data_IF_500083153950
#
_entry.id   IF_500083153950
#
_cell.length_a   1.000
_cell.length_b   1.000
_cell.length_c   1.000
_cell.angle_alpha   90.00
_cell.angle_beta   90.00
_cell.angle_gamma   90.00
#
_symmetry.space_group_name_H-M   'P 1'
#
loop_
_entity.id
_entity.type
_entity.pdbx_description
1 polymer ?
#
# COMPACT_ATOMS: atom_id res chain seq x y z
N UNK A 1 -2.06 -9.24 26.24
CA UNK A 1 -1.34 -9.76 25.90
C UNK A 1 -0.17 -9.74 25.56
N UNK A 2 0.18 -10.20 25.91
CA UNK A 2 2.37 -10.01 25.66
C UNK A 2 2.55 -11.11 24.55
N UNK A 3 3.07 -10.81 23.50
CA UNK A 3 3.93 -12.39 22.75
C UNK A 3 4.96 -12.87 23.63
N UNK A 4 5.58 -13.75 23.20
CA UNK A 4 6.53 -14.70 23.61
C UNK A 4 8.33 -13.88 23.96
N UNK A 5 7.88 -12.92 23.05
CA UNK A 5 9.27 -11.93 23.63
C UNK A 5 8.96 -10.95 24.51
N UNK A 6 7.80 -10.44 25.01
CA UNK A 6 7.60 -9.75 26.20
C UNK A 6 6.73 -8.17 25.72
N UNK A 7 7.04 -8.12 24.20
CA UNK A 7 6.27 -7.05 23.92
C UNK A 7 5.20 -6.99 23.42
N UNK A 8 4.24 -5.87 23.37
CA UNK A 8 2.83 -6.18 23.21
C UNK A 8 2.31 -6.34 21.69
N UNK A 9 1.15 -7.20 21.74
CA UNK A 9 0.52 -7.28 20.67
C UNK A 9 -0.26 -5.96 19.98
N UNK A 10 -0.23 -6.12 18.45
CA UNK A 10 -0.75 -4.91 17.64
C UNK A 10 -1.72 -5.13 16.74
N UNK A 11 -3.07 -4.66 16.66
CA UNK A 11 -4.19 -4.98 16.13
C UNK A 11 -4.67 -4.21 15.05
N UNK A 12 -5.43 -4.67 14.45
CA UNK A 12 -5.95 -3.49 13.41
C UNK A 12 -7.15 -3.60 13.75
N UNK A 13 -7.92 -2.45 14.09
CA UNK A 13 -9.11 -2.01 14.38
C UNK A 13 -9.70 -1.03 13.38
N UNK A 14 -9.01 -0.65 12.31
CA UNK A 14 -9.64 -0.40 10.85
C UNK A 14 -8.61 0.12 9.55
N UNK A 15 -9.25 0.02 9.22
CA UNK A 15 -8.45 0.29 7.17
C UNK A 15 -8.93 1.18 6.04
N UNK A 16 -8.79 1.61 5.40
CA UNK A 16 -9.57 2.54 4.62
C UNK A 16 -8.43 2.33 3.38
N UNK A 17 -9.22 1.99 2.04
CA UNK A 17 -8.50 1.98 0.58
C UNK A 17 -9.34 2.96 0.21
N UNK A 18 -8.28 3.71 -0.98
CA UNK A 18 -8.96 4.38 -2.04
C UNK A 18 -7.95 3.79 -3.49
N UNK A 19 -8.67 3.15 -4.59
CA UNK A 19 -8.01 3.08 -5.23
C UNK A 19 -8.84 3.09 -7.14
N UNK A 20 -8.25 2.87 -7.86
CA UNK A 20 -8.80 2.91 -9.22
C UNK A 20 -9.94 2.30 -9.85
N UNK A 21 -10.21 1.31 -8.81
CA UNK A 21 -11.34 0.22 -8.40
C UNK A 21 -12.67 0.69 -7.42
N UNK A 22 -12.64 1.46 -6.84
CA UNK A 22 -13.43 1.91 -5.73
C UNK A 22 -12.63 2.72 -4.84
N UNK A 23 -13.50 4.19 -4.10
CA UNK A 23 -13.60 5.11 -3.71
C UNK A 23 -13.26 4.99 -1.62
N UNK A 24 -13.50 3.42 -1.54
CA UNK A 24 -13.18 3.00 -0.05
C UNK A 24 -12.94 1.38 -0.09
N UNK A 25 -13.01 0.86 0.58
CA UNK A 25 -12.34 -0.34 0.84
C UNK A 25 -13.46 -1.53 0.57
N UNK A 26 -14.84 -1.32 0.74
CA UNK A 26 -15.97 -2.12 0.26
C UNK A 26 -16.36 -2.14 -1.14
N UNK A 27 -16.31 -0.94 -2.00
CA UNK A 27 -15.71 -1.07 -3.42
C UNK A 27 -14.69 -1.46 -4.03
N UNK A 28 -13.96 -1.39 -3.44
CA UNK A 28 -12.56 -2.32 -4.03
C UNK A 28 -12.78 -3.57 -3.52
N UNK A 29 -13.22 -4.11 -2.75
CA UNK A 29 -13.35 -5.56 -2.40
C UNK A 29 -14.56 -5.71 -3.10
N UNK A 30 -15.28 -5.33 -3.37
CA UNK A 30 -16.38 -6.14 -4.39
C UNK A 30 -15.93 -5.68 -5.74
N UNK A 31 -15.17 -4.70 -6.54
CA UNK A 31 -15.00 -5.00 -7.78
C UNK A 31 -13.38 -6.09 -7.83
N UNK A 32 -12.31 -6.37 -6.88
CA UNK A 32 -11.95 -6.83 -7.03
C UNK A 32 -12.48 -8.58 -7.09
N UNK A 33 -13.63 -8.70 -6.66
CA UNK A 33 -14.63 -9.87 -6.43
C UNK A 33 -15.14 -10.39 -7.95
N UNK A 34 -15.37 -9.46 -8.34
CA UNK A 34 -16.02 -9.02 -9.70
C UNK A 34 -14.84 -9.23 -10.77
N UNK A 35 -13.49 -9.36 -10.56
CA UNK A 35 -12.15 -9.39 -11.47
C UNK A 35 -12.18 -8.27 -12.10
N UNK A 36 -12.92 -7.21 -11.79
CA UNK A 36 -13.00 -5.59 -12.40
C UNK A 36 -11.28 -5.17 -12.49
N UNK A 37 -10.87 -4.47 -13.89
CA UNK A 37 -9.73 -3.93 -14.43
C UNK A 37 -10.20 -2.40 -13.99
N UNK A 38 -9.20 -1.72 -13.34
CA UNK A 38 -9.37 0.10 -13.05
C UNK A 38 -8.26 0.57 -13.98
N UNK A 39 -7.48 -0.35 -14.55
CA UNK A 39 -6.41 0.02 -15.62
C UNK A 39 -7.36 0.41 -16.58
N UNK A 40 -7.08 2.08 -17.37
CA UNK A 40 -7.74 2.45 -18.23
C UNK A 40 -6.81 3.69 -19.26
N UNK A 41 -7.57 3.85 -19.99
CA UNK A 41 -7.25 5.35 -20.88
C UNK A 41 -7.03 6.87 -20.07
N UNK A 42 -5.78 7.27 -19.32
CA UNK A 42 -5.34 8.05 -19.07
C UNK A 42 -6.75 9.83 -19.08
N UNK A 43 -6.99 10.06 -18.63
CA UNK A 43 -8.04 11.35 -18.89
C UNK A 43 -7.28 12.39 -18.29
N UNK A 44 -6.76 12.52 -16.84
CA UNK A 44 -6.31 14.04 -16.60
C UNK A 44 -5.22 14.98 -16.91
N UNK A 45 -4.46 14.00 -18.40
CA UNK A 45 -3.85 15.08 -19.02
C UNK A 45 -3.51 15.02 -20.56
N UNK A 46 -3.15 15.82 -21.17
CA UNK A 46 -2.72 15.38 -22.27
C UNK A 46 -2.03 14.40 -22.65
N UNK A 47 -1.85 13.87 -24.00
CA UNK A 47 -1.16 12.38 -24.00
C UNK A 47 -0.43 13.04 -25.10
N UNK A 48 -0.23 13.69 -26.14
CA UNK A 48 0.86 14.06 -26.72
C UNK A 48 2.27 13.78 -26.64
N UNK A 49 3.24 12.68 -27.60
CA UNK A 49 4.37 13.14 -27.63
C UNK A 49 4.53 11.22 -26.39
N UNK A 50 3.37 10.78 -25.54
CA UNK A 50 3.45 9.45 -24.82
C UNK A 50 3.36 8.30 -25.85
N UNK A 51 3.26 7.55 -25.43
CA UNK A 51 3.67 5.78 -26.08
C UNK A 51 2.78 4.86 -25.14
N UNK A 52 2.99 5.54 -23.64
CA UNK A 52 2.02 4.99 -22.66
C UNK A 52 0.41 5.94 -22.40
N UNK A 53 -0.39 5.48 -22.67
CA UNK A 53 -1.65 6.37 -22.71
C UNK A 53 -2.55 5.55 -21.90
N UNK A 54 -2.08 4.29 -20.58
CA UNK A 54 -2.75 3.80 -20.04
C UNK A 54 -2.28 3.85 -18.61
N UNK A 55 -3.39 3.97 -17.52
CA UNK A 55 -2.68 4.03 -16.09
C UNK A 55 -4.07 3.59 -15.02
N UNK A 56 -3.87 3.16 -13.36
CA UNK A 56 -4.69 3.16 -13.21
C UNK A 56 -5.22 4.72 -12.07
N UNK A 57 -6.15 5.31 -12.99
CA UNK A 57 -6.34 6.71 -13.02
C UNK A 57 -7.52 6.37 -11.65
N UNK A 58 -7.72 7.24 -10.53
CA UNK A 58 -9.06 7.38 -10.02
C UNK A 58 -9.84 8.11 -10.65
N UNK A 59 -11.03 7.74 -11.11
CA UNK A 59 -12.19 8.43 -11.75
C UNK A 59 -13.18 8.97 -10.94
N UNK A 60 -13.55 10.11 -10.79
CA UNK A 60 -14.80 10.26 -9.75
C UNK A 60 -14.85 10.67 -8.58
N UNK A 61 -13.76 11.21 -8.30
CA UNK A 61 -12.89 11.32 -7.03
C UNK A 61 -13.36 12.71 -6.71
N UNK A 62 -14.48 13.13 -6.11
CA UNK A 62 -14.61 14.91 -5.65
C UNK A 62 -14.03 15.10 -4.39
N UNK A 63 -13.14 15.85 -4.23
CA UNK A 63 -12.30 15.96 -2.64
C UNK A 63 -13.60 16.81 -2.14
N UNK A 64 -14.26 17.63 -2.18
CA UNK A 64 -15.38 18.44 -1.62
C UNK A 64 -16.21 17.41 -0.86
N UNK A 65 -16.31 16.59 -0.90
CA UNK A 65 -17.19 15.43 -0.57
C UNK A 65 -16.46 14.74 0.47
N UNK A 66 -15.47 15.16 0.39
CA UNK A 66 -14.33 13.97 1.73
C UNK A 66 -13.84 14.62 2.88
N UNK A 67 -13.30 16.46 2.13
CA UNK A 67 -12.41 16.80 2.69
C UNK A 67 -13.38 18.75 2.82
N UNK A 68 -12.70 19.31 4.55
CA UNK A 68 -13.43 20.43 4.32
C UNK A 68 -12.54 21.00 2.83
N UNK A 69 -13.45 22.96 2.98
CA UNK A 69 -12.53 23.82 1.57
C UNK A 69 -11.46 24.25 2.33
N UNK A 70 -11.40 24.36 3.68
CA UNK A 70 -9.97 24.49 4.00
C UNK A 70 -9.13 23.92 3.95
N UNK A 71 -9.25 22.32 4.20
CA UNK A 71 -7.78 21.61 3.75
C UNK A 71 -8.05 21.44 2.31
N UNK A 72 -8.74 21.35 1.75
CA UNK A 72 -8.54 21.51 0.13
C UNK A 72 -7.58 22.25 -0.12
N UNK A 73 -7.52 23.98 0.22
CA UNK A 73 -6.97 24.77 0.10
C UNK A 73 -5.43 24.24 0.24
N UNK A 74 -5.06 23.57 0.84
CA UNK A 74 -3.86 22.91 1.97
C UNK A 74 -3.01 22.11 1.67
N UNK A 75 -4.25 21.23 0.94
CA UNK A 75 -3.72 19.89 0.50
C UNK A 75 -3.66 19.73 -1.34
N UNK A 76 -3.51 18.78 -2.02
CA UNK A 76 -3.69 18.44 -2.90
C UNK A 76 -4.07 16.88 -3.07
N UNK A 77 -4.27 16.46 -4.18
CA UNK A 77 -5.02 14.94 -4.77
C UNK A 77 -4.29 13.95 -3.86
N UNK A 78 -2.98 13.74 -3.77
CA UNK A 78 -2.68 12.79 -2.84
C UNK A 78 -2.81 12.79 -1.32
N UNK A 79 -2.72 13.54 -1.02
CA UNK A 79 -3.28 14.24 0.45
C UNK A 79 -4.67 14.04 0.95
N UNK A 80 -5.75 14.76 -0.27
CA UNK A 80 -6.74 13.70 -0.49
C UNK A 80 -7.54 12.64 -0.24
N UNK A 81 -6.95 11.95 -1.08
CA UNK A 81 -6.48 10.46 -1.12
C UNK A 81 -6.53 9.78 0.56
N UNK A 82 -5.16 10.30 1.34
CA UNK A 82 -4.99 10.29 2.60
C UNK A 82 -5.71 10.41 3.50
N UNK A 83 -6.61 11.48 3.40
CA UNK A 83 -7.52 12.05 4.04
C UNK A 83 -8.96 11.50 4.47
N UNK A 84 -9.33 10.84 2.62
CA UNK A 84 -10.45 9.83 2.10
C UNK A 84 -9.96 8.26 3.24
N UNK A 85 -9.20 7.66 2.77
CA UNK A 85 -8.82 6.37 3.30
C UNK A 85 -8.57 6.59 5.28
N UNK A 86 -8.08 7.59 5.24
CA UNK A 86 -8.05 7.78 7.24
C UNK A 86 -9.00 7.92 7.49
N UNK A 87 -10.49 8.69 6.94
CA UNK A 87 -11.66 8.97 7.71
C UNK A 87 -12.82 7.44 7.26
N UNK A 88 -12.03 6.18 6.64
CA UNK A 88 -12.88 5.10 6.46
C UNK A 88 -12.17 4.43 7.62
N UNK A 89 -10.68 4.27 7.78
CA UNK A 89 -9.76 3.33 8.83
C UNK A 89 -10.10 4.18 10.03
N UNK A 90 -10.69 5.51 10.32
CA UNK A 90 -10.53 6.14 11.79
C UNK A 90 -11.91 5.52 12.42
N UNK A 91 -12.81 5.96 11.15
CA UNK A 91 -14.55 5.61 11.45
C UNK A 91 -14.36 4.24 11.93
N UNK A 92 -14.01 3.40 10.88
CA UNK A 92 -14.36 1.67 11.51
C UNK A 92 -13.47 1.52 12.61
N UNK A 93 -12.66 2.18 13.09
CA UNK A 93 -11.53 1.84 14.70
C UNK A 93 -12.69 2.14 15.99
N UNK A 94 -13.97 3.56 15.81
CA UNK A 94 -14.73 3.61 16.43
C UNK A 94 -13.83 4.72 17.28
N UNK A 95 -12.68 5.21 17.04
CA UNK A 95 -11.54 6.09 17.96
C UNK A 95 -12.14 7.34 18.04
N UNK A 96 -12.18 7.96 18.93
CA UNK A 96 -13.02 9.30 19.12
C UNK A 96 -12.17 10.60 18.30
N UNK A 97 -13.10 11.59 18.05
CA UNK A 97 -12.75 12.47 17.75
C UNK A 97 -12.85 13.68 18.04
N UNK A 98 -11.63 14.82 18.86
CA UNK A 98 -10.51 14.78 18.54
C UNK A 98 -9.98 13.32 19.78
N UNK A 99 -9.14 12.44 19.24
CA UNK A 99 -8.37 11.39 20.00
C UNK A 99 -8.02 12.10 21.59
N UNK A 100 -8.77 11.03 22.52
CA UNK A 100 -8.54 11.52 23.95
C UNK A 100 -7.25 11.30 24.74
N UNK A 101 -6.36 10.85 24.04
CA UNK A 101 -4.73 10.50 24.36
C UNK A 101 -3.81 10.94 23.28
N UNK A 102 -3.84 12.37 23.30
CA UNK A 102 -3.49 12.47 21.85
C UNK A 102 -2.04 12.19 21.73
N UNK A 103 -0.78 12.78 23.27
CA UNK A 103 0.48 12.28 23.06
C UNK A 103 0.79 11.02 23.33
N UNK A 104 -0.16 9.74 23.13
CA UNK A 104 0.29 8.61 23.41
C UNK A 104 -0.64 7.57 21.52
N UNK A 105 -0.21 8.52 20.52
CA UNK A 105 -0.85 8.42 19.25
C UNK A 105 0.33 8.56 18.14
N UNK A 106 -0.02 8.48 17.31
CA UNK A 106 1.28 8.58 16.22
C UNK A 106 0.58 8.49 14.93
N UNK A 107 0.81 8.98 13.56
CA UNK A 107 0.30 8.92 12.12
C UNK A 107 1.49 9.61 11.63
N UNK A 108 1.91 8.15 10.79
CA UNK A 108 2.99 7.79 10.04
C UNK A 108 2.56 7.32 8.50
N UNK A 109 2.12 8.57 7.83
CA UNK A 109 1.54 8.50 6.15
C UNK A 109 2.98 8.91 5.57
N UNK A 110 2.79 8.27 4.40
CA UNK A 110 4.36 8.43 3.33
C UNK A 110 3.85 8.81 1.72
N UNK A 111 4.24 8.95 1.25
CA UNK A 111 4.48 9.39 -0.34
C UNK A 111 5.52 9.21 -0.77
N UNK A 112 5.54 8.44 -2.17
CA UNK A 112 6.84 7.90 -2.73
C UNK A 112 7.61 9.27 -3.28
N UNK A 113 6.35 10.40 -3.84
CA UNK A 113 6.82 11.33 -4.63
C UNK A 113 6.23 12.75 -3.99
N UNK A 114 5.32 12.62 -3.04
CA UNK A 114 4.43 14.11 -2.50
C UNK A 114 3.53 14.57 -4.07
N UNK A 115 3.53 15.61 -3.69
CA UNK A 115 2.81 17.10 -4.38
C UNK A 115 3.19 17.18 -5.75
N UNK A 116 3.18 15.70 -6.62
CA UNK A 116 3.93 15.86 -8.15
C UNK A 116 3.03 16.99 -8.52
N UNK A 117 1.85 16.95 -8.67
CA UNK A 117 0.69 17.79 -9.76
C UNK A 117 0.81 19.20 -9.48
N UNK A 118 1.23 19.10 -8.25
CA UNK A 118 1.59 21.37 -7.80
C UNK A 118 3.12 21.24 -8.05
N UNK A 119 3.92 20.79 -8.32
CA UNK A 119 5.20 20.79 -8.40
C UNK A 119 5.46 21.07 -10.49
N UNK A 120 4.90 20.65 -10.94
CA UNK A 120 5.03 20.22 -12.37
C UNK A 120 3.75 21.61 -12.66
N UNK A 121 2.74 22.03 -12.34
CA UNK A 121 1.76 22.82 -12.41
C UNK A 121 2.48 24.14 -12.03
N UNK A 122 3.64 24.04 -11.14
CA UNK A 122 3.88 25.58 -10.11
C UNK A 122 4.96 25.89 -11.20
N UNK A 123 5.66 24.67 -11.80
CA UNK A 123 7.15 25.00 -12.88
C UNK A 123 6.29 25.47 -14.09
N UNK A 124 5.31 24.93 -14.90
CA UNK A 124 4.68 25.66 -15.77
C UNK A 124 4.29 27.19 -15.57
N UNK A 125 4.03 27.33 -14.82
CA UNK A 125 3.57 28.65 -14.21
C UNK A 125 4.45 29.56 -14.48
N UNK A 126 5.50 29.22 -13.50
CA UNK A 126 6.99 30.20 -13.19
C UNK A 126 7.55 30.42 -15.06
N UNK A 127 7.45 28.90 -15.59
CA UNK A 127 8.45 28.84 -16.53
C UNK A 127 8.42 29.23 -18.22
N UNK A 128 6.69 28.95 -18.21
CA UNK A 128 6.33 28.31 -19.55
C UNK A 128 5.20 29.77 -19.72
N UNK A 129 4.71 29.51 -18.80
CA UNK A 129 3.46 31.28 -18.46
C UNK A 129 4.15 32.33 -17.98
N UNK A 130 5.64 32.64 -17.62
CA UNK A 130 6.41 33.66 -17.31
C UNK A 130 5.38 34.66 -15.91
N UNK A 131 4.86 33.54 -14.98
CA UNK A 131 4.17 34.12 -13.65
C UNK A 131 5.35 34.47 -12.57
N UNK A 132 4.92 35.83 -12.39
CA UNK A 132 5.81 36.21 -11.29
C UNK A 132 5.86 35.21 -10.08
N UNK A 133 5.23 34.83 -9.43
CA UNK A 133 4.69 34.15 -8.36
C UNK A 133 3.72 33.03 -8.36
N UNK A 134 4.36 31.47 -7.69
CA UNK A 134 3.80 30.22 -7.08
C UNK A 134 2.58 30.79 -6.45
N UNK A 135 1.62 30.14 -6.18
CA UNK A 135 0.72 30.22 -5.28
C UNK A 135 1.14 29.99 -3.71
N UNK A 136 0.99 31.22 -2.94
CA UNK A 136 1.60 30.64 -1.44
C UNK A 136 1.34 29.47 -0.68
N UNK A 137 0.62 29.21 -0.72
CA UNK A 137 0.11 27.10 -0.25
C UNK A 137 1.20 26.13 -1.15
N UNK A 138 1.86 26.64 -2.24
CA UNK A 138 2.34 25.60 -3.11
C UNK A 138 3.32 24.78 -2.53
N UNK A 139 4.24 25.20 -1.24
CA UNK A 139 5.22 24.79 -0.46
C UNK A 139 4.51 23.15 0.24
N UNK A 140 3.36 23.68 1.04
CA UNK A 140 2.60 22.71 1.48
C UNK A 140 2.18 21.91 1.30
N UNK A 141 1.91 22.11 -0.10
CA UNK A 141 1.28 21.18 -0.85
C UNK A 141 1.89 19.98 -1.69
N UNK A 142 3.56 20.46 -1.38
CA UNK A 142 4.52 19.79 -2.62
C UNK A 142 5.09 18.35 -1.36
N UNK A 143 5.08 19.06 0.14
CA UNK A 143 5.80 18.29 0.96
C UNK A 143 5.01 16.67 1.30
N UNK A 144 5.79 15.65 0.70
CA UNK A 144 5.31 14.58 1.66
C UNK A 144 4.61 14.07 2.67
N UNK A 145 5.11 15.10 3.87
CA UNK A 145 4.32 15.01 5.08
C UNK A 145 3.00 15.52 4.95
N UNK A 146 2.12 16.35 4.18
CA UNK A 146 1.27 17.41 4.19
C UNK A 146 0.22 16.24 4.65
N UNK A 147 0.11 14.70 3.95
CA UNK A 147 -0.72 13.69 4.29
C UNK A 147 -0.59 13.59 6.14
N UNK A 148 0.15 12.95 6.40
CA UNK A 148 0.39 12.87 7.62
C UNK A 148 -0.02 14.02 8.32
N UNK A 149 0.46 15.52 8.00
CA UNK A 149 0.25 16.37 8.84
C UNK A 149 -1.60 16.24 9.06
N UNK A 150 -2.43 16.66 7.66
CA UNK A 150 -3.79 17.06 7.27
C UNK A 150 -4.91 16.02 8.14
N UNK A 151 -3.75 14.30 8.13
CA UNK A 151 -4.74 13.65 8.83
C UNK A 151 -4.39 14.00 10.59
N UNK A 152 -3.05 13.85 11.21
CA UNK A 152 -2.88 14.13 12.57
C UNK A 152 -4.08 15.50 12.81
N UNK A 153 -3.79 16.61 12.23
CA UNK A 153 -4.78 17.79 12.76
C UNK A 153 -6.42 17.20 12.82
N UNK A 154 -6.69 16.63 12.01
CA UNK A 154 -8.37 16.25 11.97
C UNK A 154 -8.63 15.15 13.07
N UNK A 155 -7.69 14.31 13.62
CA UNK A 155 -7.89 13.43 14.63
C UNK A 155 -7.14 14.02 16.00
N UNK A 156 -6.71 15.15 15.90
CA UNK A 156 -6.29 15.13 17.17
C UNK A 156 -4.62 14.76 17.61
N UNK A 157 -3.65 13.86 17.13
CA UNK A 157 -2.94 13.17 16.99
C UNK A 157 -1.56 14.64 17.31
N UNK A 158 -0.76 14.10 18.60
CA UNK A 158 0.26 15.32 19.08
C UNK A 158 1.30 14.38 19.43
N UNK A 159 1.44 13.07 18.99
CA UNK A 159 2.61 12.13 19.49
C UNK A 159 3.16 12.04 17.96
N UNK A 160 4.34 11.28 17.58
CA UNK A 160 5.05 11.49 16.15
C UNK A 160 4.48 11.23 15.07
N UNK A 161 4.66 12.34 14.39
CA UNK A 161 3.63 12.55 13.08
C UNK A 161 4.65 13.14 12.10
N UNK A 162 4.94 12.14 11.20
CA UNK A 162 6.19 12.51 9.78
C UNK A 162 5.71 11.21 8.66
N UNK A 163 6.13 11.38 7.64
CA UNK A 163 6.13 10.56 6.26
C UNK A 163 7.37 9.65 5.87
N UNK A 164 7.22 8.44 5.83
CA UNK A 164 8.12 7.66 5.63
C UNK A 164 8.30 7.90 3.64
N UNK A 165 9.52 7.57 3.14
CA UNK A 165 9.60 7.61 1.66
C UNK A 165 10.92 6.75 1.23
N UNK A 166 9.82 5.75 0.82
CA UNK A 166 10.88 4.57 0.39
C UNK A 166 10.53 3.63 -0.61
N UNK A 167 9.80 4.19 -2.13
CA UNK A 167 9.59 4.30 -3.17
C UNK A 167 8.06 3.39 -3.02
N UNK A 168 7.98 1.66 -3.59
CA UNK A 168 6.89 1.14 -3.36
C UNK A 168 6.55 0.62 -1.89
N UNK A 169 7.89 0.49 -1.29
CA UNK A 169 7.49 0.47 0.04
C UNK A 169 7.21 0.90 0.99
N UNK A 170 6.77 2.37 0.47
CA UNK A 170 6.65 3.43 1.80
C UNK A 170 5.65 2.75 2.66
N UNK A 171 4.03 2.62 2.30
CA UNK A 171 3.06 2.10 2.95
C UNK A 171 3.68 1.09 4.08
N UNK A 172 4.58 0.33 3.47
CA UNK A 172 4.79 -0.96 4.24
C UNK A 172 5.83 -1.02 5.32
N UNK A 173 6.28 0.16 4.85
CA UNK A 173 7.52 0.61 5.95
C UNK A 173 6.77 1.88 6.86
N UNK A 174 6.17 2.15 6.54
CA UNK A 174 5.22 3.64 7.58
C UNK A 174 4.57 2.67 8.64
N UNK A 175 3.93 1.54 7.97
CA UNK A 175 3.27 0.64 8.74
C UNK A 175 4.21 -0.19 10.01
N UNK A 176 5.56 -0.81 9.30
CA UNK A 176 6.29 -1.38 10.16
C UNK A 176 6.27 -0.33 11.40
N UNK A 177 6.81 0.85 11.20
CA UNK A 177 7.36 2.11 12.23
C UNK A 177 6.23 2.40 12.78
N UNK A 178 4.90 2.06 12.87
CA UNK A 178 3.75 2.58 14.22
C UNK A 178 3.56 0.77 14.80
N UNK A 179 3.55 -0.11 14.05
CA UNK A 179 3.73 -1.09 14.70
C UNK A 179 5.03 -1.55 15.82
N UNK A 180 6.44 -1.19 15.41
CA UNK A 180 7.23 -1.05 16.80
C UNK A 180 7.10 0.14 17.54
N UNK A 181 6.49 1.46 17.39
CA UNK A 181 6.05 2.16 18.73
C UNK A 181 4.94 1.99 19.47
N UNK A 182 3.72 1.15 19.25
CA UNK A 182 3.19 0.13 19.66
C UNK A 182 3.50 -1.32 20.76
N UNK A 183 4.49 -1.78 19.66
CA UNK A 183 4.46 -2.73 20.38
C UNK A 183 5.40 -2.66 21.61
N UNK A 184 6.44 -1.51 21.56
CA UNK A 184 7.42 -1.06 22.58
C UNK A 184 6.96 -0.09 23.61
N UNK A 185 6.00 0.30 23.59
CA UNK A 185 4.99 1.04 24.45
C UNK A 185 5.08 2.29 24.13
N UNK A 186 5.59 2.91 23.15
CA UNK A 186 5.86 4.36 22.67
C UNK A 186 4.49 5.25 22.98
N UNK A 187 3.50 4.41 22.14
CA UNK A 187 2.47 4.79 21.41
C UNK A 187 1.07 3.97 22.14
N UNK A 188 -0.51 3.81 22.10
CA UNK A 188 -1.07 2.94 22.51
C UNK A 188 -1.72 2.98 20.79
N UNK A 189 -1.86 4.15 19.88
CA UNK A 189 -2.28 4.00 18.56
C UNK A 189 -1.88 4.82 17.55
N UNK A 190 -2.04 4.07 16.05
CA UNK A 190 -1.02 4.36 15.09
C UNK A 190 -2.09 4.45 14.30
N UNK A 191 -1.80 5.63 13.30
CA UNK A 191 -2.50 5.80 12.30
C UNK A 191 -1.36 5.70 10.94
N UNK A 192 -1.37 4.66 10.37
CA UNK A 192 -0.15 4.69 9.45
C UNK A 192 -0.40 3.95 8.01
N UNK A 193 0.29 4.24 7.25
CA UNK A 193 0.14 3.59 5.21
C UNK A 193 0.39 4.98 4.76
N UNK A 194 -0.01 4.89 3.46
CA UNK A 194 0.39 6.14 2.47
C UNK A 194 -0.16 6.45 1.40
N UNK A 195 -0.23 7.44 0.92
CA UNK A 195 -1.30 7.82 -0.49
C UNK A 195 -0.11 8.15 -1.73
N UNK A 196 -0.42 8.16 -2.72
CA UNK A 196 0.18 8.57 -3.99
C UNK A 196 -0.85 9.01 -5.48
N UNK A 197 -0.58 10.40 -5.77
CA UNK A 197 -1.07 10.62 -7.48
C UNK A 197 0.19 11.41 -8.41
N UNK A 198 0.84 10.34 -8.73
CA UNK A 198 1.92 10.78 -9.13
C UNK A 198 1.55 10.76 -11.23
N UNK A 199 0.23 10.75 -11.81
CA UNK A 199 -0.40 10.68 -12.84
C UNK A 199 -0.20 12.13 -13.20
N UNK A 200 0.84 12.35 -13.73
CA UNK A 200 1.45 13.98 -14.54
C UNK A 200 1.56 13.67 -15.45
N UNK A 201 1.65 14.34 -16.93
CA UNK A 201 2.53 14.80 -17.86
C UNK A 201 3.91 14.36 -17.91
N UNK A 202 5.01 15.62 -16.70
CA UNK A 202 5.87 15.21 -16.51
C UNK A 202 6.50 13.44 -15.52
N UNK A 203 5.33 13.53 -14.96
CA UNK A 203 6.16 12.08 -14.45
C UNK A 203 6.14 10.62 -15.34
N UNK A 204 5.03 10.79 -16.45
CA UNK A 204 4.98 10.12 -16.93
C UNK A 204 5.68 9.53 -18.20
N UNK A 205 6.34 11.21 -18.50
CA UNK A 205 7.81 11.33 -19.22
C UNK A 205 8.87 10.12 -18.60
N UNK A 206 8.82 10.62 -17.64
CA UNK A 206 10.17 9.97 -16.87
C UNK A 206 9.97 8.74 -16.40
N UNK A 207 8.68 8.24 -16.16
CA UNK A 207 8.92 6.53 -16.18
C UNK A 207 8.95 6.06 -17.49
N UNK A 208 8.28 6.72 -18.33
CA UNK A 208 8.39 6.04 -19.75
C UNK A 208 10.31 5.82 -20.34
N UNK A 209 10.81 6.71 -20.11
CA UNK A 209 12.52 6.86 -19.82
C UNK A 209 13.09 5.78 -19.58
N UNK A 210 12.47 5.16 -18.06
CA UNK A 210 13.27 3.81 -17.26
C UNK A 210 12.84 2.60 -19.34
N UNK A 211 11.77 2.60 -19.65
CA UNK A 211 11.27 1.71 -20.51
C UNK A 211 10.91 0.49 -19.34
N UNK A 212 10.03 0.79 -18.54
CA UNK A 212 9.48 -0.39 -17.32
C UNK A 212 7.90 -0.18 -17.31
N UNK A 213 7.47 0.38 -17.74
CA UNK A 213 6.09 0.39 -18.37
C UNK A 213 5.58 -0.35 -19.24
N UNK A 214 4.26 -0.63 -19.47
CA UNK A 214 3.50 -1.62 -20.16
C UNK A 214 2.68 -0.65 -20.63
N UNK A 215 2.11 -0.52 -22.47
CA UNK A 215 1.20 -0.30 -22.95
C UNK A 215 0.13 -1.29 -22.91
N UNK A 216 -0.34 -2.20 -22.59
CA UNK A 216 -0.91 -3.11 -23.41
C UNK A 216 -1.89 -3.50 -21.56
N UNK A 217 -1.26 -3.18 -20.46
CA UNK A 217 -1.87 -3.61 -19.25
C UNK A 217 -0.88 -4.39 -17.92
N UNK A 218 -1.34 -4.21 -17.01
CA UNK A 218 -0.58 -5.10 -16.20
C UNK A 218 -0.44 -6.48 -15.40
N UNK A 219 0.42 -7.19 -15.85
CA UNK A 219 0.01 -9.10 -16.21
C UNK A 219 1.08 -9.67 -15.18
N UNK A 220 0.87 -9.63 -14.02
CA UNK A 220 1.92 -10.00 -12.97
C UNK A 220 2.28 -11.70 -13.41
N UNK A 221 3.46 -11.58 -13.05
CA UNK A 221 3.88 -13.38 -13.50
C UNK A 221 3.07 -14.43 -14.91
N UNK A 222 2.54 -13.61 -15.86
CA UNK A 222 2.23 -13.83 -16.95
C UNK A 222 3.55 -13.84 -17.82
N UNK A 223 3.77 -15.21 -18.45
CA UNK A 223 4.74 -14.46 -20.13
C UNK A 223 4.87 -13.30 -21.01
N UNK A 224 3.74 -12.82 -21.04
CA UNK A 224 2.99 -12.04 -22.01
C UNK A 224 3.63 -10.47 -20.84
N UNK A 225 3.64 -10.71 -19.76
CA UNK A 225 4.14 -9.44 -19.15
C UNK A 225 5.48 -8.42 -19.49
N UNK A 226 5.99 -7.17 -19.78
CA UNK A 226 6.26 -6.51 -20.34
C UNK A 226 5.73 -4.95 -19.61
N UNK A 227 6.11 -4.53 -18.59
CA UNK A 227 6.24 -3.76 -17.72
C UNK A 227 4.83 -3.90 -16.86
N UNK A 228 5.41 -2.41 -16.07
CA UNK A 228 4.47 -2.50 -14.87
C UNK A 228 2.77 -1.04 -15.35
N UNK A 229 1.99 -1.44 -14.98
CA UNK A 229 1.28 0.03 -15.08
C UNK A 229 1.24 1.07 -14.15
N UNK A 230 1.33 2.24 -13.93
CA UNK A 230 1.32 3.56 -12.73
C UNK A 230 -0.19 3.55 -12.51
N UNK A 231 -0.53 3.52 -11.02
CA UNK A 231 -1.95 3.85 -10.86
C UNK A 231 -1.43 5.21 -9.62
N UNK A 232 -2.61 5.70 -8.81
CA UNK A 232 -3.20 6.33 -7.66
C UNK A 232 -3.55 6.36 -6.96
N UNK A 233 -3.60 6.49 -5.50
CA UNK A 233 -4.31 5.76 -4.25
C UNK A 233 -4.13 5.90 -3.18
N UNK A 234 -4.77 5.24 -2.15
CA UNK A 234 -4.21 5.16 -0.72
C UNK A 234 -4.45 3.92 0.21
N UNK A 235 -3.94 3.97 0.87
CA UNK A 235 -4.16 2.68 2.30
C UNK A 235 -3.84 3.16 3.39
N UNK A 236 -4.65 3.50 3.95
CA UNK A 236 -4.41 3.16 5.73
C UNK A 236 -4.96 2.62 6.35
N UNK A 237 -4.17 2.00 7.74
CA UNK A 237 -4.64 1.69 8.87
C UNK A 237 -4.70 2.11 10.20
N UNK A 238 -5.95 1.85 11.02
CA UNK A 238 -5.23 2.19 12.13
C UNK A 238 -5.50 0.85 13.16
N UNK A 239 -3.80 0.82 13.63
CA UNK A 239 -3.08 0.15 14.79
C UNK A 239 -3.51 0.53 16.36
N UNK A 240 -3.72 -0.87 17.06
CA UNK A 240 -3.76 -0.20 18.40
C UNK A 240 -2.82 -1.28 19.18
N UNK A 241 -2.57 -0.86 20.49
CA UNK A 241 -2.19 -2.18 20.92
C UNK A 241 -3.74 -2.61 21.92
N UNK A 242 -3.44 -4.18 21.54
CA UNK A 242 -4.52 -5.11 22.00
C UNK A 242 -5.25 -4.56 22.98
N UNK A 243 -4.58 -4.82 24.73
CA UNK A 243 -5.30 -4.39 26.03
C UNK A 243 -5.96 -3.16 25.45
N UNK A 244 -5.35 -2.27 25.01
CA UNK A 244 -6.10 -0.99 24.58
C UNK A 244 -7.43 -1.10 23.84
N UNK A 245 -7.38 -1.95 22.69
CA UNK A 245 -8.37 -1.86 21.67
C UNK A 245 -9.06 -2.60 22.65
N UNK A 246 -9.51 -3.93 23.46
CA UNK A 246 -9.94 -4.36 23.92
C UNK A 246 -10.83 -3.87 25.11
N UNK A 247 -10.13 -3.07 25.99
CA UNK A 247 -10.49 -1.65 27.06
C UNK A 247 -11.85 -1.30 26.72
N UNK A 248 -11.45 -0.77 25.48
CA UNK A 248 -12.79 -0.05 25.03
C UNK A 248 -14.07 -0.97 23.72
N UNK A 249 -13.78 -2.02 24.25
CA UNK A 249 -14.61 -3.00 23.38
C UNK A 249 -14.30 -2.64 21.80
N UNK A 250 -13.39 -2.05 21.20
CA UNK A 250 -12.87 -2.37 19.62
C UNK A 250 -13.61 -3.79 18.98
N UNK A 251 -13.93 -3.36 17.62
CA UNK A 251 -13.50 -4.72 17.31
C UNK A 251 -12.10 -4.83 16.28
N UNK A 252 -11.86 -6.08 16.43
CA UNK A 252 -10.66 -6.17 16.12
C UNK A 252 -10.58 -7.03 14.92
N UNK A 253 -9.86 -6.37 13.87
CA UNK A 253 -10.06 -6.57 12.90
C UNK A 253 -8.85 -8.04 12.36
N UNK A 254 -7.64 -7.97 12.67
CA UNK A 254 -6.73 -8.72 12.42
C UNK A 254 -5.94 -8.55 13.29
N UNK A 255 -4.90 -9.43 13.78
CA UNK A 255 -3.81 -9.02 14.53
C UNK A 255 -2.25 -8.91 13.18
N UNK A 256 -1.58 -7.72 13.95
CA UNK A 256 -0.50 -7.66 12.51
C UNK A 256 0.56 -8.62 13.79
N UNK A 257 0.98 -9.60 12.89
CA UNK A 257 2.26 -10.06 13.76
C UNK A 257 3.19 -9.79 13.47
N UNK A 258 3.77 -9.43 12.68
CA UNK A 258 5.27 -9.49 12.38
C UNK A 258 5.34 -8.57 11.17
N UNK A 259 6.64 -8.18 10.86
CA UNK A 259 7.07 -7.47 9.84
C UNK A 259 8.61 -7.39 9.60
N UNK A 260 9.07 -7.53 8.61
CA UNK A 260 10.20 -7.54 8.27
C UNK A 260 10.87 -6.10 7.14
N UNK A 261 12.58 -6.12 7.10
CA UNK A 261 12.63 -4.99 6.38
C UNK A 261 14.20 -5.38 5.92
N UNK A 262 14.55 -5.20 4.94
CA UNK A 262 15.63 -5.34 4.23
C UNK A 262 16.23 -4.98 3.22
N UNK A 263 17.66 -4.27 3.06
CA UNK A 263 18.26 -3.91 1.82
C UNK A 263 18.89 -5.04 0.48
N UNK A 264 18.64 -4.51 -0.62
CA UNK A 264 19.70 -5.50 -1.09
C UNK A 264 21.26 -5.39 -1.28
N UNK A 265 21.64 -4.31 -1.19
CA UNK A 265 22.66 -3.49 -1.10
C UNK A 265 23.64 -3.45 -2.18
N UNK A 266 22.81 -3.62 -3.45
CA UNK A 266 23.72 -3.98 -4.38
C UNK A 266 23.57 -3.34 -5.85
N UNK A 267 22.61 -3.14 -6.44
CA UNK A 267 21.78 -2.04 -8.09
C UNK A 267 20.93 -1.83 -7.79
N UNK A 268 20.74 -0.29 -7.71
CA UNK A 268 19.76 0.76 -7.62
C UNK A 268 18.35 0.25 -8.23
N UNK A 269 19.02 -0.39 -9.74
CA UNK A 269 17.82 -0.67 -10.85
C UNK A 269 17.60 -2.27 -10.82
N UNK A 270 18.53 -2.94 -10.60
CA UNK A 270 18.65 -4.12 -10.58
C UNK A 270 18.07 -5.16 -9.58
N UNK A 271 16.66 -5.88 -8.74
CA UNK A 271 16.30 -6.25 -8.08
C UNK A 271 17.43 -7.74 -7.31
N UNK A 272 18.07 -8.03 -6.38
CA UNK A 272 18.29 -9.26 -5.91
C UNK A 272 17.13 -10.39 -5.32
N UNK A 273 17.59 -11.13 -5.36
CA UNK A 273 16.57 -12.08 -4.48
C UNK A 273 16.88 -12.16 -2.85
N UNK A 274 18.01 -11.83 -2.46
CA UNK A 274 18.69 -12.03 -0.82
C UNK A 274 17.54 -10.61 -0.36
N UNK A 275 17.57 -9.66 -1.26
CA UNK A 275 16.46 -8.39 -0.29
C UNK A 275 15.23 -9.06 0.20
N UNK A 276 14.75 -9.24 -0.75
CA UNK A 276 13.10 -9.81 -0.69
C UNK A 276 13.17 -11.07 -0.07
N UNK A 277 14.21 -12.55 -0.64
CA UNK A 277 14.34 -13.60 0.76
C UNK A 277 14.53 -13.24 2.08
N UNK A 278 15.23 -12.00 2.53
CA UNK A 278 15.63 -11.88 3.77
C UNK A 278 14.51 -11.35 4.59
N UNK A 279 13.55 -10.25 3.90
CA UNK A 279 12.50 -9.65 4.57
C UNK A 279 11.57 -10.30 5.00
N UNK A 280 11.05 -11.24 3.74
CA UNK A 280 10.30 -12.30 4.43
C UNK A 280 10.46 -13.40 5.39
N UNK A 281 11.71 -13.78 5.65
CA UNK A 281 12.17 -14.29 6.17
C UNK A 281 12.10 -13.69 8.10
N UNK A 282 12.51 -12.61 8.20
CA UNK A 282 12.71 -11.47 9.16
C UNK A 282 10.69 -11.15 9.55
N UNK A 283 10.10 -10.90 8.24
CA UNK A 283 9.34 -11.02 9.22
C UNK A 283 7.65 -12.26 9.68
N UNK A 284 8.48 -13.35 9.34
CA UNK A 284 8.26 -14.88 9.99
C UNK A 284 8.67 -15.36 11.22
N UNK A 285 10.16 -14.49 11.52
CA UNK A 285 10.61 -14.95 12.74
C UNK A 285 10.37 -13.89 13.79
N UNK A 286 10.06 -12.39 13.10
CA UNK A 286 8.89 -11.43 13.99
C UNK A 286 7.77 -11.99 14.40
N UNK A 287 6.78 -12.78 13.36
CA UNK A 287 5.39 -13.22 13.59
C UNK A 287 5.58 -14.70 14.65
N UNK A 288 7.39 -15.11 14.74
CA UNK A 288 6.88 -16.17 15.46
C UNK A 288 6.27 -17.60 14.33
N UNK A 289 6.14 -17.36 13.39
CA UNK A 289 5.11 -18.45 12.64
C UNK A 289 6.38 -19.57 11.87
N UNK A 290 6.00 -20.36 11.37
CA UNK A 290 6.65 -21.20 10.47
C UNK A 290 6.41 -20.84 8.61
N UNK A 291 6.92 -21.26 7.94
CA UNK A 291 6.41 -20.68 6.85
C UNK A 291 5.58 -21.38 6.08
N UNK A 292 5.16 -22.91 6.84
CA UNK A 292 3.96 -23.68 6.38
C UNK A 292 2.58 -23.49 6.76
N UNK A 293 3.04 -22.47 7.73
CA UNK A 293 1.44 -21.75 8.38
C UNK A 293 0.71 -20.50 7.13
N UNK A 294 1.30 -19.69 6.78
CA UNK A 294 1.13 -18.91 5.27
C UNK A 294 0.18 -19.31 4.34
N UNK A 295 -1.20 -18.99 4.41
CA UNK A 295 -2.03 -19.85 3.48
C UNK A 295 -2.12 -18.84 2.12
N UNK A 296 -2.00 -17.47 2.56
CA UNK A 296 -2.04 -16.70 1.52
C UNK A 296 -0.82 -15.78 1.17
N UNK A 297 -0.13 -15.45 0.14
CA UNK A 297 0.47 -14.29 0.60
C UNK A 297 0.16 -13.12 -0.94
N UNK A 298 -0.37 -11.58 -0.73
CA UNK A 298 -0.18 -10.82 -1.58
C UNK A 298 1.28 -10.68 -2.59
N UNK A 299 1.29 -10.64 -3.46
CA UNK A 299 2.72 -10.71 -4.25
C UNK A 299 3.04 -8.94 -4.45
N UNK A 300 4.30 -8.55 -4.25
CA UNK A 300 4.61 -7.19 -4.86
C UNK A 300 4.21 -7.18 -6.66
N UNK A 301 4.79 -8.49 -7.06
CA UNK A 301 4.30 -8.78 -8.51
C UNK A 301 3.54 -7.31 -9.36
N UNK A 302 5.04 -7.03 -10.09
CA UNK A 302 4.84 -5.50 -10.42
C UNK A 302 4.59 -5.76 -12.25
N UNK A 303 4.39 -6.85 -12.52
CA UNK A 303 4.48 -7.33 -14.34
C UNK A 303 5.67 -6.74 -15.11
N UNK A 304 6.59 -6.47 -14.10
CA UNK A 304 8.08 -6.60 -14.68
C UNK A 304 8.89 -7.52 -15.05
N UNK A 305 10.10 -7.91 -16.40
CA UNK A 305 10.10 -9.35 -16.24
C UNK A 305 11.46 -9.53 -15.35
N UNK A 306 12.05 -8.75 -14.35
CA UNK A 306 13.36 -9.23 -13.89
C UNK A 306 12.35 -9.30 -12.08
N UNK A 307 11.68 -8.54 -11.75
CA UNK A 307 11.24 -8.69 -10.37
C UNK A 307 9.82 -9.94 -10.15
N UNK A 308 9.28 -10.10 -11.14
CA UNK A 308 8.54 -11.44 -11.14
C UNK A 308 8.96 -12.56 -11.30
N UNK A 309 10.42 -12.88 -11.68
CA UNK A 309 11.01 -14.15 -11.91
C UNK A 309 11.92 -14.31 -10.19
N UNK A 310 12.72 -12.86 -9.75
CA UNK A 310 13.11 -12.90 -8.75
C UNK A 310 12.17 -13.22 -7.48
N UNK A 311 10.91 -12.49 -7.61
CA UNK A 311 10.27 -12.86 -6.15
C UNK A 311 9.37 -14.22 -5.95
N UNK A 312 9.67 -14.95 -7.47
CA UNK A 312 9.10 -16.18 -7.18
C UNK A 312 10.06 -16.80 -6.75
N UNK A 313 11.25 -17.01 -7.13
CA UNK A 313 12.39 -17.39 -6.48
C UNK A 313 12.72 -16.95 -4.93
N UNK A 314 12.47 -16.49 -4.57
CA UNK A 314 12.34 -15.56 -3.24
C UNK A 314 11.70 -16.68 -2.43
N UNK A 315 10.03 -16.17 -2.68
CA UNK A 315 8.91 -17.33 -2.46
C UNK A 315 9.70 -18.60 -2.35
N UNK A 316 10.06 -19.28 -3.18
CA UNK A 316 10.12 -21.25 -3.24
C UNK A 316 11.57 -20.84 -2.09
N UNK A 317 12.47 -20.16 -2.08
CA UNK A 317 13.70 -20.44 -0.86
C UNK A 317 12.98 -20.25 0.45
N UNK A 318 12.01 -19.23 0.42
CA UNK A 318 11.94 -19.04 1.92
C UNK A 318 10.43 -20.13 2.69
N UNK A 319 10.02 -20.60 1.19
CA UNK A 319 8.12 -21.31 1.87
C UNK A 319 8.71 -22.52 1.27
N UNK A 320 9.37 -23.18 0.75
CA UNK A 320 10.36 -24.99 -0.03
C UNK A 320 9.10 -25.60 -0.68
N UNK A 321 8.35 -26.19 -0.27
CA UNK A 321 7.83 -26.99 -0.58
C UNK A 321 6.40 -26.47 -0.42
N UNK A 322 6.42 -25.70 0.24
CA UNK A 322 4.87 -25.34 0.92
C UNK A 322 4.67 -23.67 -0.13
N UNK A 323 5.44 -23.09 -1.20
CA UNK A 323 4.98 -21.98 -1.42
C UNK A 323 4.51 -22.71 -3.06
N UNK A 324 4.16 -24.39 -3.15
CA UNK A 324 3.45 -24.22 -4.19
C UNK A 324 1.79 -25.30 -3.77
N UNK A 325 1.87 -25.02 -1.93
CA UNK A 325 0.65 -25.00 -1.79
C UNK A 325 -0.49 -24.09 -1.22
N UNK A 326 0.41 -22.87 -1.37
CA UNK A 326 0.29 -21.13 -0.74
C UNK A 326 -0.44 -20.57 -2.27
N UNK A 327 -1.91 -19.88 -1.79
CA UNK A 327 -2.27 -19.23 -2.63
C UNK A 327 -1.60 -17.62 -2.42
N UNK A 328 -1.44 -17.35 -4.08
CA UNK A 328 -0.44 -16.26 -4.17
C UNK A 328 -0.97 -15.51 -5.31
N UNK A 329 -1.46 -13.99 -5.09
CA UNK A 329 -1.73 -13.35 -6.63
C UNK A 329 -1.27 -11.71 -5.98
N UNK A 330 -1.27 -10.90 -7.33
CA UNK A 330 -0.97 -9.66 -7.34
C UNK A 330 -2.13 -8.78 -7.59
N UNK A 331 -2.84 -8.17 -6.66
CA UNK A 331 -3.37 -7.13 -7.15
C UNK A 331 -3.14 -6.04 -7.92
N UNK A 332 -2.42 -5.75 -8.05
CA UNK A 332 -1.30 -4.65 -8.92
C UNK A 332 -2.43 -5.05 -10.38
N UNK A 333 -2.70 -6.16 -10.74
CA UNK A 333 -3.33 -6.46 -11.87
C UNK A 333 -4.96 -6.29 -12.39
N UNK A 334 -5.60 -5.55 -11.61
CA UNK A 334 -6.59 -4.73 -10.91
C UNK A 334 -6.41 -3.29 -10.78
N UNK A 335 -5.73 -2.63 -10.24
CA UNK A 335 -5.68 -1.10 -9.75
C UNK A 335 -4.32 -0.71 -10.26
N UNK A 336 -3.38 -1.37 -10.78
CA UNK A 336 -2.10 -0.96 -11.45
C UNK A 336 -1.03 -1.04 -10.07
N UNK A 337 -0.12 -0.02 -10.17
CA UNK A 337 1.16 0.25 -9.28
C UNK A 337 1.00 1.36 -8.63
N UNK A 338 0.19 1.24 -7.45
CA UNK A 338 0.30 2.35 -6.79
C UNK A 338 1.41 3.43 -5.96
N UNK A 339 2.56 2.52 -6.36
CA UNK A 339 3.84 3.03 -5.88
C UNK A 339 3.95 2.47 -4.41
N UNK A 340 4.04 4.06 -3.66
CA UNK A 340 4.37 4.04 -2.19
C UNK A 340 2.96 3.95 -1.47
N UNK A 341 1.91 3.76 -1.99
CA UNK A 341 0.21 3.74 -1.59
C UNK A 341 0.34 2.00 -1.72
N UNK A 342 0.61 0.99 -2.34
CA UNK A 342 0.44 -0.09 -3.07
C UNK A 342 0.25 -0.64 -1.63
N UNK A 343 1.13 -0.96 -0.77
CA UNK A 343 1.74 -1.85 0.03
C UNK A 343 0.44 -1.76 1.36
N UNK A 344 -0.23 -0.72 1.74
CA UNK A 344 -1.12 0.20 2.39
C UNK A 344 -2.27 -0.41 2.09
N UNK A 345 -3.13 -0.80 0.47
CA UNK A 345 -4.02 -1.31 -0.19
C UNK A 345 -3.83 -2.57 -0.16
N UNK A 346 -2.51 -3.29 0.09
CA UNK A 346 -2.19 -5.06 0.07
C UNK A 346 -2.59 -5.12 1.18
N UNK A 347 -2.15 -4.10 2.11
CA UNK A 347 -2.40 -4.98 3.93
C UNK A 347 -3.86 -4.90 4.03
N UNK A 348 -4.67 -4.09 3.46
CA UNK A 348 -6.22 -4.08 3.74
C UNK A 348 -6.61 -5.20 2.85
N UNK A 349 -6.04 -6.20 1.81
CA UNK A 349 -6.62 -6.72 1.13
C UNK A 349 -6.32 -8.56 2.11
N UNK A 350 -4.88 -8.06 2.38
CA UNK A 350 -4.90 -9.76 2.98
C UNK A 350 -5.92 -9.56 4.95
N UNK A 351 -5.85 -8.15 5.27
CA UNK A 351 -6.99 -8.11 6.34
C UNK A 351 -8.32 -8.50 6.01
N UNK A 352 -8.84 -8.17 4.88
CA UNK A 352 -10.11 -8.55 4.17
C UNK A 352 -9.94 -10.62 3.71
N UNK A 353 -8.72 -10.84 3.06
CA UNK A 353 -8.81 -12.37 2.88
C UNK A 353 -8.97 -13.32 4.24
N UNK A 354 -8.37 -12.87 5.32
CA UNK A 354 -8.86 -13.29 6.65
C UNK A 354 -10.24 -13.57 6.98
N UNK A 355 -10.82 -12.25 6.92
CA UNK A 355 -12.13 -12.07 7.55
C UNK A 355 -13.05 -12.34 6.91
N UNK A 356 -13.15 -12.95 5.58
CA UNK A 356 -13.77 -13.40 4.48
C UNK A 356 -13.83 -15.13 3.94
N UNK A 357 -12.66 -15.20 4.09
CA UNK A 357 -12.36 -16.27 3.68
C UNK A 357 -12.39 -16.85 1.81
N UNK A 358 -11.60 -15.58 1.32
CA UNK A 358 -11.66 -15.54 0.35
C UNK A 358 -9.99 -14.79 -0.51
N UNK A 359 -9.84 -15.48 -1.86
CA UNK A 359 -8.33 -14.36 -2.09
C UNK A 359 -8.56 -13.93 -3.29
N UNK A 360 -8.22 -12.96 -3.66
CA UNK A 360 -8.57 -12.26 -5.44
C UNK A 360 -7.21 -12.80 -6.05
N UNK A 361 -7.91 -12.71 -7.33
CA UNK A 361 -7.12 -13.12 -8.59
C UNK A 361 -6.17 -12.56 -8.63
N UNK A 362 -5.08 -12.61 -9.50
CA UNK A 362 -3.99 -12.49 -10.79
C UNK A 362 -4.74 -11.79 -12.20
N UNK A 363 -5.62 -10.98 -12.21
CA UNK A 363 -6.44 -11.10 -13.61
C UNK A 363 -5.14 -10.93 -14.50
N UNK A 364 -5.95 -11.38 -16.23
CA UNK A 364 -5.12 -10.81 -17.10
C UNK A 364 -3.85 -12.10 -17.36
N UNK A 365 -4.15 -13.06 -16.30
CA UNK A 365 -2.88 -14.20 -16.71
C UNK A 365 -3.24 -15.27 -17.66
N UNK A 366 -3.32 -15.42 -18.53
CA UNK A 366 -3.21 -15.94 -20.46
C UNK A 366 -1.94 -16.73 -20.43
N UNK A 367 -1.09 -16.67 -20.22
CA UNK A 367 0.53 -17.41 -20.40
C UNK A 367 1.37 -17.63 -19.76
N UNK A 368 1.07 -19.09 -19.30
CA UNK A 368 1.83 -19.36 -17.84
C UNK A 368 3.32 -19.54 -18.13
N UNK A 369 4.52 -18.77 -17.34
CA UNK A 369 5.55 -18.61 -17.56
C UNK A 369 6.05 -19.39 -16.62
N UNK A 370 6.94 -20.48 -17.41
CA UNK A 370 7.80 -21.82 -16.77
C UNK A 370 8.80 -20.94 -15.17
N UNK A 371 9.25 -20.08 -15.54
CA UNK A 371 9.86 -19.32 -14.45
C UNK A 371 9.07 -18.51 -13.43
N UNK A 372 7.92 -18.52 -13.37
CA UNK A 372 7.06 -18.53 -12.04
C UNK A 372 5.42 -19.22 -12.54
N UNK A 373 5.88 -20.65 -11.53
CA UNK A 373 5.26 -21.43 -11.64
C UNK A 373 4.59 -21.51 -10.81
N UNK A 374 4.09 -20.96 -9.18
CA UNK A 374 3.63 -21.28 -8.45
C UNK A 374 2.04 -20.90 -8.59
N UNK A 375 0.84 -20.83 -7.53
CA UNK A 375 -0.37 -20.94 -7.77
C UNK A 375 -0.96 -19.37 -7.36
N UNK A 376 -0.94 -18.61 -8.93
CA UNK A 376 -0.67 -17.26 -8.59
C UNK A 376 -2.35 -16.90 -8.70
N UNK A 377 -3.20 -17.80 -8.49
CA UNK A 377 -4.95 -17.30 -8.35
C UNK A 377 -5.42 -16.71 -9.73
N UNK A 378 -4.98 -17.25 -10.83
CA UNK A 378 -5.75 -16.99 -12.37
C UNK A 378 -6.65 -16.49 -12.32
N UNK A 379 -6.62 -14.88 -12.70
CA UNK A 379 -8.33 -14.72 -13.32
C UNK A 379 -9.48 -14.27 -12.22
N UNK A 380 -9.73 -15.77 -11.82
CA UNK A 380 -10.68 -15.95 -11.09
C UNK A 380 -10.14 -16.25 -9.47
N UNK A 381 -10.85 -15.03 -8.31
CA UNK A 381 -10.73 -15.01 -7.35
C UNK A 381 -11.46 -16.70 -6.44
N UNK A 382 -11.07 -17.17 -5.51
CA UNK A 382 -11.65 -18.47 -5.05
C UNK A 382 -11.75 -18.23 -3.37
N UNK A 383 -12.72 -18.38 -2.47
CA UNK A 383 -12.68 -19.12 -1.52
C UNK A 383 -12.15 -20.03 -0.70
N UNK A 384 -11.21 -19.82 0.47
CA UNK A 384 -10.65 -21.02 1.13
C UNK A 384 -10.26 -20.31 1.91
N UNK A 385 -10.27 -21.63 3.36
CA UNK A 385 -9.56 -20.77 5.17
C UNK A 385 -7.83 -20.13 4.92
N UNK A 386 -8.38 -19.12 5.24
CA UNK A 386 -7.21 -17.74 5.00
C UNK A 386 -6.83 -17.73 6.99
N UNK A 387 -5.91 -18.19 7.12
CA UNK A 387 -5.95 -17.60 8.74
C UNK A 387 -4.20 -17.09 8.81
N UNK A 388 -3.06 -16.65 8.14
CA UNK A 388 -2.05 -16.22 8.04
C UNK A 388 -2.00 -15.42 6.64
N UNK A 389 -1.56 -14.19 6.42
CA UNK A 389 -1.18 -13.94 5.33
C UNK A 389 -0.09 -13.01 4.97
N UNK A 390 0.56 -13.01 3.91
CA UNK A 390 2.10 -12.14 4.12
C UNK A 390 1.76 -11.07 2.94
N UNK A 391 2.11 -10.09 3.18
CA UNK A 391 2.01 -8.47 2.34
C UNK A 391 3.64 -8.17 1.86
N UNK A 392 4.01 -8.15 0.19
CA UNK A 392 5.59 -7.96 0.02
C UNK A 392 5.65 -6.65 -0.97
N UNK A 393 6.67 -6.16 0.07
CA UNK A 393 6.70 -4.67 -1.23
C UNK A 393 8.09 -4.53 -1.09
N UNK A 394 8.63 -4.76 -2.68
CA UNK A 394 9.89 -4.42 -2.82
C UNK A 394 10.08 -2.99 -3.96
N UNK A 395 11.34 -2.78 -3.71
CA UNK A 395 10.77 -1.10 -4.26
C UNK A 395 12.07 -1.10 -4.67
N UNK A 396 12.45 -0.38 -6.22
CA UNK A 396 13.28 0.19 -6.78
C UNK A 396 14.32 1.31 -5.87
N UNK A 397 15.44 0.99 -5.59
CA UNK A 397 16.49 1.72 -4.58
C UNK A 397 16.77 0.66 -3.40
N UNK A 398 16.56 -1.08 -3.68
CA UNK A 398 16.63 -1.81 -2.78
C UNK A 398 16.23 -1.93 -1.96
N UNK A 399 14.80 -1.62 -1.78
CA UNK A 399 14.28 -1.41 0.13
C UNK A 399 12.65 -2.34 0.00
N UNK A 400 13.02 -3.12 0.49
CA UNK A 400 12.29 -4.40 1.00
C UNK A 400 11.59 -4.49 1.88
N UNK A 401 9.93 -4.01 1.99
CA UNK A 401 9.42 -4.48 3.19
C UNK A 401 8.30 -5.63 3.29
N UNK A 402 7.93 -6.08 4.33
CA UNK A 402 7.03 -7.42 4.40
C UNK A 402 6.19 -7.29 5.70
N UNK A 403 4.84 -6.81 5.52
CA UNK A 403 3.98 -7.62 6.49
C UNK A 403 2.95 -8.87 6.93
N UNK A 404 3.05 -9.61 7.74
CA UNK A 404 2.50 -10.69 8.21
C UNK A 404 0.87 -10.26 8.99
N UNK A 405 0.03 -10.78 8.79
CA UNK A 405 -1.32 -10.68 9.84
C UNK A 405 -1.64 -11.85 9.96
N UNK A 406 -2.60 -12.16 11.10
CA UNK A 406 -2.97 -13.24 11.68
C UNK A 406 -4.40 -12.73 11.77
N UNK A 407 -5.35 -14.42 12.10
CA UNK A 407 -7.04 -13.36 12.78
C UNK A 407 -6.72 -12.97 13.86
N UNK A 408 -7.79 -11.94 14.36
CA UNK A 408 -8.29 -11.52 15.76
C UNK A 408 -7.81 -12.21 16.95
N UNK A 409 -7.35 -12.12 17.60
CA UNK A 409 -6.48 -12.79 19.06
C UNK A 409 -8.09 -13.12 20.29
N UNK A 410 -9.00 -12.59 19.84
CA UNK A 410 -10.26 -12.79 20.51
C UNK A 410 -11.49 -13.87 19.95
N UNK A 411 -10.93 -14.27 18.16
CA UNK A 411 -11.27 -15.42 17.89
C UNK A 411 -10.73 -16.90 18.12
N UNK A 412 -9.98 -16.47 19.39
CA UNK A 412 -9.16 -18.11 18.82
C UNK A 412 -9.84 -18.85 20.56
#
# INVERSE_FOLDING_TARGET
>A
MKRADGLRSVVVTGYGMVTPIGLDSNETWASMKEGKCGVSRIENFPLEDLYIHIAGEIKGFDPAKHVSSKKIQYGERYSWFAGRAAEEAWTMSGLPTPYNNPYRSCCIIGSGAGGYSTVEKAYRDLFILNKRATHPLTLLRIIGSSASAHVGIEYGIKGPTFATCSACSTATHAISLAYDYIRHGLVDVGVAGASEAVLTYGSMRTWQAMRVLSPEGCFPFSKRRNGTVLGEGAGILVLEEYEHAKRRGATILAELMGCGMSSDSKDMVNPDIDGPRSAMQFALDDAGLDASEIDYLNAHGTATALNDVNETNAIKDVFGSHAYKMAISSTKSMHGHLLGAGGGVEAGVCIKAINEGWVPPTIGYTDPDPKCDLDYVPNVGRDMKVRYTMSNSFAFGVLNAVLVFGPSPVAA
#
